data_IF_350629802829
#
_entry.id   IF_350629802829
#
_cell.length_a   1.000
_cell.length_b   1.000
_cell.length_c   1.000
_cell.angle_alpha   90.00
_cell.angle_beta   90.00
_cell.angle_gamma   90.00
#
_symmetry.space_group_name_H-M   'P 1'
#
loop_
_entity.id
_entity.type
_entity.pdbx_description
1 polymer ?
#
# COMPACT_ATOMS: atom_id res chain seq x y z
N UNK A 1 -9.06 17.90 10.60
CA UNK A 1 -8.74 18.06 9.30
C UNK A 1 -7.07 17.91 8.78
N UNK A 2 -6.88 16.69 7.72
CA UNK A 2 -5.65 16.58 7.28
C UNK A 2 -5.84 16.09 6.46
N UNK A 3 -4.60 16.10 5.16
CA UNK A 3 -4.65 15.78 4.32
C UNK A 3 -3.74 14.03 3.54
N UNK A 4 -4.15 13.65 3.00
CA UNK A 4 -4.35 11.60 3.19
C UNK A 4 -3.45 11.42 2.04
N UNK A 5 -2.65 10.96 1.48
CA UNK A 5 -1.94 10.61 0.42
C UNK A 5 -2.37 9.14 0.35
N UNK A 6 -3.41 8.48 -0.80
CA UNK A 6 -3.41 6.86 -0.33
C UNK A 6 -2.77 6.27 -1.42
N UNK A 7 -1.85 5.55 -2.10
CA UNK A 7 -1.65 4.73 -2.73
C UNK A 7 -2.23 3.15 -3.31
N UNK A 8 -2.74 3.27 -4.34
CA UNK A 8 -3.24 2.00 -4.74
C UNK A 8 -4.76 2.29 -4.40
N UNK A 9 -5.49 3.77 -4.88
CA UNK A 9 -6.78 3.99 -4.04
C UNK A 9 -7.74 3.36 -4.89
N UNK A 10 -7.41 2.73 -6.23
CA UNK A 10 -8.42 2.89 -7.28
C UNK A 10 -9.46 1.42 -7.09
N UNK A 11 -9.32 0.85 -6.65
CA UNK A 11 -9.95 -0.94 -5.56
C UNK A 11 -9.77 -1.46 -4.60
N UNK A 12 -10.65 -2.16 -4.23
CA UNK A 12 -9.90 -3.01 -3.01
C UNK A 12 -10.36 -2.19 -1.80
N UNK A 13 -9.24 -2.76 -1.07
CA UNK A 13 -9.00 -1.66 0.49
C UNK A 13 -8.65 -0.27 0.62
N UNK A 14 -7.93 0.02 -0.69
CA UNK A 14 -7.64 1.34 -0.97
C UNK A 14 -8.96 2.15 -1.53
N UNK A 15 -9.64 1.70 -2.33
CA UNK A 15 -10.78 2.53 -2.31
C UNK A 15 -11.76 3.02 -1.59
N UNK A 16 -12.08 1.43 -0.05
CA UNK A 16 -12.67 1.68 0.81
C UNK A 16 -11.89 2.65 1.88
N UNK A 17 -10.54 3.04 1.91
CA UNK A 17 -9.99 3.23 2.82
C UNK A 17 -10.06 5.08 2.44
N UNK A 18 -9.97 5.53 0.67
CA UNK A 18 -10.56 6.60 -0.09
C UNK A 18 -11.75 6.76 0.40
N UNK A 19 -13.12 6.60 0.79
CA UNK A 19 -14.22 6.75 1.01
C UNK A 19 -14.33 6.87 2.19
N UNK A 20 -13.81 6.11 3.28
CA UNK A 20 -13.75 6.25 4.85
C UNK A 20 -12.58 7.71 5.00
N UNK A 21 -11.76 8.05 4.55
CA UNK A 21 -11.10 9.54 4.50
C UNK A 21 -11.94 10.31 4.27
N UNK A 22 -12.59 10.81 3.10
CA UNK A 22 -13.88 11.97 2.97
C UNK A 22 -14.61 11.73 3.82
N UNK A 23 -15.16 10.33 4.05
CA UNK A 23 -16.31 10.76 5.17
C UNK A 23 -15.89 11.59 6.13
N UNK A 24 -14.41 11.07 6.86
CA UNK A 24 -14.26 11.63 7.90
C UNK A 24 -14.22 13.02 8.08
N UNK A 25 -13.90 13.91 6.63
CA UNK A 25 -13.87 15.15 6.40
C UNK A 25 -12.15 15.40 6.28
N UNK A 26 -11.59 14.27 5.69
CA UNK A 26 -9.91 14.64 4.74
C UNK A 26 -10.24 14.89 4.10
N UNK A 27 -9.30 15.61 3.43
CA UNK A 27 -8.37 15.69 1.89
C UNK A 27 -8.02 14.41 1.75
N UNK A 28 -8.53 13.87 0.70
CA UNK A 28 -7.49 12.82 0.57
C UNK A 28 -7.14 13.03 -1.25
N UNK A 29 -5.74 13.07 -1.35
CA UNK A 29 -5.09 12.46 -2.93
C UNK A 29 -5.03 11.23 -2.84
N UNK A 30 -5.35 10.65 -4.11
CA UNK A 30 -5.76 9.24 -4.22
C UNK A 30 -4.13 9.36 -5.77
N UNK A 31 -3.18 8.47 -5.39
CA UNK A 31 -1.96 7.89 -6.39
C UNK A 31 -2.47 6.57 -6.74
N UNK A 32 -2.40 6.87 -8.26
CA UNK A 32 -2.99 5.44 -8.98
C UNK A 32 -2.37 5.62 -10.47
N UNK A 33 -2.47 4.14 -11.37
CA UNK A 33 -2.09 4.43 -12.88
C UNK A 33 -3.20 4.82 -13.41
N UNK A 34 -4.59 4.14 -13.16
CA UNK A 34 -5.68 4.68 -13.51
C UNK A 34 -6.74 5.40 -12.44
N UNK A 35 -5.94 6.51 -11.74
CA UNK A 35 -6.79 7.59 -10.84
C UNK A 35 -8.02 7.91 -11.58
N UNK A 36 -8.10 8.22 -12.44
CA UNK A 36 -8.64 8.89 -13.60
C UNK A 36 -10.32 8.47 -13.56
N UNK A 37 -9.99 6.90 -13.79
CA UNK A 37 -11.47 6.12 -13.11
C UNK A 37 -11.77 5.54 -11.85
N UNK A 38 -11.35 6.04 -10.93
CA UNK A 38 -11.85 6.00 -8.91
C UNK A 38 -13.50 6.13 -9.33
N UNK A 39 -13.73 5.39 -8.72
CA UNK A 39 -15.61 5.58 -8.96
C UNK A 39 -16.14 6.74 -7.95
N UNK A 40 -15.25 7.78 -7.58
CA UNK A 40 -15.82 8.76 -6.70
C UNK A 40 -15.00 10.50 -7.25
N UNK A 41 -16.56 11.16 -7.08
CA UNK A 41 -16.46 12.75 -7.03
C UNK A 41 -16.62 13.32 -5.70
N UNK A 42 -15.72 13.74 -5.32
CA UNK A 42 -15.57 14.72 -3.95
C UNK A 42 -14.95 16.07 -4.25
N UNK A 43 -15.28 16.73 -3.69
CA UNK A 43 -14.68 18.17 -3.78
C UNK A 43 -12.85 17.85 -3.18
N UNK A 44 -13.15 17.27 -2.04
CA UNK A 44 -11.87 16.92 -1.23
C UNK A 44 -10.90 15.65 -1.90
N UNK A 45 -11.48 15.39 -3.08
CA UNK A 45 -10.79 14.54 -3.89
C UNK A 45 -9.85 15.29 -5.11
N UNK A 46 -8.62 14.36 -4.98
CA UNK A 46 -7.21 14.98 -6.02
C UNK A 46 -7.39 13.57 -6.16
N UNK A 47 -7.33 13.42 -7.57
CA UNK A 47 -7.00 12.03 -8.27
C UNK A 47 -6.07 12.72 -9.19
N UNK A 48 -4.56 11.76 -8.47
CA UNK A 48 -3.22 11.73 -8.90
C UNK A 48 -2.66 10.74 -9.85
N UNK A 49 -2.75 10.44 -11.52
CA UNK A 49 -2.10 9.66 -12.23
C UNK A 49 -0.73 9.51 -12.08
N UNK A 50 0.21 8.56 -11.44
CA UNK A 50 1.08 8.10 -11.62
C UNK A 50 1.66 6.32 -10.93
N UNK A 51 2.59 6.20 -11.38
CA UNK A 51 3.58 4.89 -10.78
C UNK A 51 3.83 5.27 -9.40
N UNK A 52 3.73 4.36 -8.67
CA UNK A 52 4.20 3.71 -6.84
C UNK A 52 5.50 3.51 -7.09
N UNK A 53 6.35 3.20 -8.31
CA UNK A 53 7.12 2.89 -8.65
C UNK A 53 8.35 4.17 -9.51
N UNK A 54 7.63 5.20 -9.52
CA UNK A 54 8.39 6.27 -10.28
C UNK A 54 8.41 7.67 -9.33
N UNK A 55 9.63 7.32 -8.50
CA UNK A 55 10.09 8.73 -7.71
C UNK A 55 9.55 10.35 -7.44
N UNK A 56 9.71 10.32 -8.88
CA UNK A 56 9.32 11.87 -9.23
C UNK A 56 7.33 11.80 -8.64
N UNK A 57 7.02 11.02 -9.46
CA UNK A 57 5.39 11.25 -9.42
C UNK A 57 4.64 10.94 -7.77
N UNK A 58 5.85 9.46 -6.85
CA UNK A 58 5.42 9.75 -5.83
C UNK A 58 5.96 11.00 -4.89
N UNK A 59 6.73 12.15 -5.24
CA UNK A 59 7.84 13.06 -4.32
C UNK A 59 6.45 13.88 -4.87
N UNK A 60 6.08 14.16 -6.03
CA UNK A 60 4.67 15.53 -5.95
C UNK A 60 4.12 15.09 -5.10
N UNK A 61 3.59 13.64 -5.25
CA UNK A 61 1.88 13.53 -4.64
C UNK A 61 2.49 13.57 -3.32
N UNK A 62 3.42 13.65 -2.48
CA UNK A 62 3.57 13.86 -1.12
C UNK A 62 3.83 15.63 -0.96
N UNK A 63 3.10 16.69 -1.84
CA UNK A 63 3.45 18.15 -1.40
C UNK A 63 2.39 18.29 -0.46
N UNK A 64 2.40 18.70 0.95
CA UNK A 64 1.55 19.32 1.57
C UNK A 64 0.44 18.10 2.51
N UNK A 65 1.24 16.61 2.05
CA UNK A 65 0.44 15.50 3.06
C UNK A 65 0.76 15.46 4.40
N UNK A 66 0.00 15.08 5.32
CA UNK A 66 -0.37 15.28 6.56
C UNK A 66 0.46 13.46 7.08
N UNK A 67 -0.29 12.72 6.16
CA UNK A 67 -0.21 11.28 6.55
C UNK A 67 -0.48 10.04 4.64
N UNK A 68 0.26 8.89 5.09
CA UNK A 68 0.14 8.39 3.72
C UNK A 68 -0.51 7.04 4.31
N UNK A 69 -1.32 6.65 3.51
CA UNK A 69 -1.91 5.20 3.23
C UNK A 69 -1.61 4.41 2.35
N UNK A 70 -0.59 3.27 2.33
CA UNK A 70 -0.21 2.11 1.20
C UNK A 70 -0.97 1.17 1.29
N UNK A 71 -1.83 1.14 0.15
CA UNK A 71 -2.82 0.10 -0.24
C UNK A 71 -2.22 -0.96 -1.41
N UNK A 72 -1.06 -1.25 -1.82
CA UNK A 72 -0.39 -1.73 -3.23
C UNK A 72 -1.07 -3.15 -3.02
N UNK A 73 -1.94 -3.82 -4.09
CA UNK A 73 -2.18 -5.15 -4.31
C UNK A 73 -1.61 -5.43 -5.39
N UNK A 74 -1.64 -6.96 -5.77
CA UNK A 74 -1.28 -7.34 -6.90
C UNK A 74 -2.90 -8.65 -7.33
N UNK A 75 -3.08 -8.45 -8.60
CA UNK A 75 -4.34 -9.03 -8.99
C UNK A 75 -3.86 -10.86 -9.39
N UNK A 76 -4.18 -11.49 -9.12
CA UNK A 76 -4.50 -12.86 -9.19
C UNK A 76 -3.94 -13.43 -10.50
N UNK A 77 -2.71 -13.70 -11.04
CA UNK A 77 -2.62 -14.01 -12.50
C UNK A 77 -1.39 -14.89 -12.35
N UNK A 78 -1.26 -15.69 -13.53
CA UNK A 78 -0.86 -17.07 -13.99
C UNK A 78 0.84 -16.61 -13.35
N UNK A 79 1.09 -15.35 -14.07
CA UNK A 79 2.59 -14.69 -14.62
C UNK A 79 3.47 -14.37 -13.10
N UNK A 80 1.92 -14.30 -11.41
CA UNK A 80 2.88 -14.23 -10.58
C UNK A 80 3.44 -15.12 -10.30
N UNK A 81 3.04 -16.31 -10.59
CA UNK A 81 3.79 -18.13 -10.41
C UNK A 81 5.40 -17.64 -10.47
N UNK A 82 5.38 -17.40 -11.88
CA UNK A 82 6.86 -17.81 -12.51
C UNK A 82 7.57 -16.23 -12.01
N UNK A 83 7.02 -15.59 -11.64
CA UNK A 83 8.17 -13.92 -12.00
C UNK A 83 8.23 -14.02 -10.28
N UNK A 84 9.37 -13.14 -9.75
CA UNK A 84 9.32 -12.45 -8.84
C UNK A 84 9.04 -11.19 -8.70
N UNK A 85 8.04 -11.04 -7.77
CA UNK A 85 7.57 -9.52 -7.48
C UNK A 85 8.30 -8.81 -6.67
N UNK A 86 8.84 -7.78 -7.05
CA UNK A 86 9.14 -6.58 -6.01
C UNK A 86 8.64 -5.16 -5.84
N UNK A 87 7.18 -5.44 -6.31
CA UNK A 87 6.67 -4.21 -6.84
C UNK A 87 6.23 -3.74 -5.06
N UNK A 88 6.12 -4.39 -4.17
CA UNK A 88 5.66 -3.77 -2.40
C UNK A 88 7.53 -3.25 -2.02
N UNK A 89 8.19 -4.23 -2.27
CA UNK A 89 9.63 -3.49 -1.62
C UNK A 89 10.31 -2.57 -2.22
N UNK A 90 9.92 -2.27 -3.80
CA UNK A 90 10.79 -1.25 -4.36
C UNK A 90 9.51 -0.29 -4.14
N UNK A 91 8.55 -0.18 -4.22
CA UNK A 91 7.62 0.97 -4.12
C UNK A 91 7.36 1.33 -2.66
N UNK A 92 8.01 0.80 -1.20
CA UNK A 92 7.88 1.04 -0.17
C UNK A 92 9.79 1.99 -0.33
N UNK A 93 10.73 1.39 -0.82
CA UNK A 93 12.01 1.91 -0.22
C UNK A 93 11.72 3.46 -0.85
N UNK A 94 11.10 4.03 -2.54
CA UNK A 94 10.48 5.10 -3.32
C UNK A 94 9.97 5.60 -1.89
N UNK A 95 8.90 5.13 -1.51
CA UNK A 95 7.69 5.90 -0.61
C UNK A 95 8.79 6.68 0.54
N UNK A 96 9.44 6.02 1.29
CA UNK A 96 10.03 6.08 2.94
C UNK A 96 11.47 7.27 2.39
N UNK A 97 11.72 7.33 1.23
CA UNK A 97 12.55 8.24 1.09
C UNK A 97 12.15 9.29 0.57
N UNK A 98 11.49 9.05 -0.24
CA UNK A 98 10.18 10.80 -0.72
C UNK A 98 9.74 11.36 0.33
N UNK A 99 9.04 10.20 1.53
CA UNK A 99 8.34 10.60 2.86
C UNK A 99 9.64 11.85 3.55
N UNK A 100 10.71 11.05 3.81
CA UNK A 100 12.18 11.71 4.65
C UNK A 100 12.18 12.51 4.36
N UNK A 101 12.35 12.64 2.66
CA UNK A 101 12.64 14.47 1.91
C UNK A 101 11.18 15.53 2.20
N UNK A 102 10.40 14.79 2.16
CA UNK A 102 9.20 15.85 2.65
C UNK A 102 8.56 16.19 3.67
N UNK A 103 9.61 15.63 4.65
CA UNK A 103 9.13 15.48 6.17
C UNK A 103 7.94 14.86 6.32
N UNK A 104 7.56 14.05 6.06
CA UNK A 104 6.02 13.28 6.18
C UNK A 104 6.60 12.31 7.22
N UNK A 105 5.78 12.06 7.87
CA UNK A 105 6.09 11.13 9.03
C UNK A 105 5.28 9.91 9.32
N UNK A 106 3.74 9.88 9.23
CA UNK A 106 3.02 8.98 9.46
C UNK A 106 2.50 8.06 8.22
N UNK A 107 2.95 7.16 8.58
CA UNK A 107 2.72 5.62 7.23
C UNK A 107 1.77 4.89 7.87
N UNK A 108 1.07 4.79 7.26
CA UNK A 108 -0.22 3.46 7.47
C UNK A 108 0.03 2.51 6.04
N UNK A 109 0.56 1.43 6.41
CA UNK A 109 0.95 0.56 5.12
C UNK A 109 0.07 -1.17 5.37
N UNK A 110 -0.72 -1.18 4.62
CA UNK A 110 -1.45 -2.74 4.56
C UNK A 110 -0.23 -3.89 3.64
N UNK A 111 -0.25 -5.12 4.38
CA UNK A 111 0.59 -5.85 3.86
C UNK A 111 -0.35 -7.15 4.02
N UNK A 112 -0.53 -8.22 4.81
CA UNK A 112 -1.48 -9.19 4.69
C UNK A 112 -1.18 -10.73 5.73
N UNK A 113 -2.24 -10.96 6.26
CA UNK A 113 -1.66 -11.91 7.16
C UNK A 113 -0.94 -13.20 6.65
N UNK A 114 0.20 -13.64 7.02
CA UNK A 114 1.13 -14.30 6.61
C UNK A 114 2.40 -13.78 5.86
N UNK A 115 2.77 -12.53 6.10
CA UNK A 115 3.95 -11.64 6.33
C UNK A 115 4.17 -11.27 7.79
N UNK A 116 5.89 -11.06 8.12
CA UNK A 116 6.49 -10.84 9.01
C UNK A 116 6.32 -12.15 9.91
N UNK A 117 6.13 -11.66 11.31
CA UNK A 117 5.68 -12.25 12.43
C UNK A 117 4.80 -12.88 12.02
N UNK A 118 3.64 -12.47 11.27
CA UNK A 118 2.45 -13.79 11.46
C UNK A 118 2.47 -14.89 10.47
N UNK A 119 3.91 -15.56 10.24
CA UNK A 119 3.84 -16.30 8.96
C UNK A 119 3.80 -17.68 9.02
N UNK A 120 3.94 -18.05 10.45
CA UNK A 120 3.52 -19.41 10.87
C UNK A 120 2.22 -19.62 11.82
N UNK A 121 1.37 -18.48 11.73
CA UNK A 121 -0.10 -18.83 12.62
C UNK A 121 -1.13 -19.87 12.02
N UNK A 122 -0.69 -20.23 11.11
CA UNK A 122 -1.55 -21.34 10.04
C UNK A 122 -1.75 -22.66 10.18
N UNK A 123 -2.78 -23.26 10.00
CA UNK A 123 -2.67 -24.75 9.74
C UNK A 123 -1.10 -25.47 8.66
N UNK A 124 -0.65 -26.50 9.13
CA UNK A 124 0.58 -27.04 7.79
C UNK A 124 0.15 -26.90 6.58
N UNK A 125 -0.88 -27.97 6.11
CA UNK A 125 -1.46 -27.99 4.97
C UNK A 125 -2.05 -26.62 3.95
N UNK A 126 -2.58 -25.41 5.12
CA UNK A 126 -2.65 -23.79 4.08
C UNK A 126 -1.32 -23.16 4.26
N UNK A 127 -0.33 -23.65 4.97
CA UNK A 127 1.05 -22.81 4.88
C UNK A 127 1.72 -23.81 3.40
N UNK A 128 1.24 -24.46 3.53
CA UNK A 128 2.32 -25.72 2.66
C UNK A 128 1.57 -25.13 0.96
N UNK A 129 0.58 -25.17 0.84
CA UNK A 129 -0.17 -24.43 -0.54
C UNK A 129 -0.51 -22.92 -0.84
N UNK A 130 -0.66 -22.44 0.17
CA UNK A 130 0.18 -20.57 0.00
C UNK A 130 0.95 -20.20 0.01
N UNK A 131 2.50 -21.10 0.40
CA UNK A 131 3.99 -21.22 -0.03
C UNK A 131 3.88 -21.58 -1.41
N UNK A 132 3.43 -22.23 -1.69
CA UNK A 132 3.58 -22.82 -2.97
C UNK A 132 3.01 -21.71 -4.32
N UNK A 133 1.97 -21.05 -3.77
CA UNK A 133 1.46 -20.09 -4.88
C UNK A 133 1.43 -18.72 -4.53
N UNK A 134 1.59 -18.41 -3.64
CA UNK A 134 1.76 -16.82 -3.11
C UNK A 134 3.61 -16.60 -2.09
N UNK A 135 4.35 -17.71 -1.79
CA UNK A 135 5.63 -17.12 -1.23
C UNK A 135 6.50 -16.36 -1.46
N UNK A 136 6.46 -15.91 -3.01
CA UNK A 136 7.82 -15.05 -3.76
C UNK A 136 6.49 -13.79 -3.26
N UNK A 137 5.46 -13.48 -3.38
CA UNK A 137 4.99 -12.34 -3.12
C UNK A 137 4.64 -11.79 -1.53
N UNK A 138 4.53 -13.02 -0.76
CA UNK A 138 4.61 -12.75 0.61
C UNK A 138 6.58 -12.78 1.16
N UNK A 139 7.55 -12.82 0.77
CA UNK A 139 8.84 -12.68 0.90
C UNK A 139 9.02 -11.45 0.27
N UNK A 140 8.53 -10.96 -0.45
CA UNK A 140 8.34 -9.28 -0.91
C UNK A 140 8.05 -8.53 -0.27
N UNK A 141 6.29 -8.73 0.54
CA UNK A 141 6.22 -8.41 1.74
C UNK A 141 6.57 -8.04 3.24
N UNK A 142 7.45 -9.23 3.29
CA UNK A 142 8.84 -9.46 4.29
C UNK A 142 9.64 -8.16 3.78
N UNK A 143 10.11 -8.59 2.92
CA UNK A 143 11.06 -7.01 2.81
C UNK A 143 10.56 -6.02 2.90
N UNK A 144 9.32 -5.55 2.67
CA UNK A 144 8.62 -4.52 3.04
C UNK A 144 8.49 -3.65 4.22
N UNK A 145 7.98 -4.78 5.18
CA UNK A 145 7.67 -4.66 6.58
C UNK A 145 8.74 -4.39 6.95
N UNK A 146 10.00 -5.14 6.38
CA UNK A 146 11.87 -4.72 7.35
C UNK A 146 12.07 -2.69 7.38
N UNK A 147 11.65 -3.13 5.52
CA UNK A 147 11.99 -1.25 5.22
C UNK A 147 11.31 -0.41 6.25
N UNK A 148 9.95 -0.56 6.58
CA UNK A 148 9.29 0.58 7.24
C UNK A 148 9.56 0.19 8.91
N UNK A 149 10.18 -0.75 9.15
CA UNK A 149 10.06 -0.81 10.47
C UNK A 149 11.62 -0.11 10.80
N UNK A 150 12.43 -0.21 9.81
CA UNK A 150 13.72 0.43 9.41
C UNK A 150 13.73 1.92 9.50
N UNK A 151 13.04 2.30 9.32
CA UNK A 151 12.30 3.98 8.41
C UNK A 151 12.74 4.98 8.86
N UNK A 152 12.67 4.68 10.60
CA UNK A 152 12.39 6.11 11.45
C UNK A 152 11.19 7.16 11.51
N UNK A 153 10.31 6.25 10.57
CA UNK A 153 9.09 7.09 10.56
C UNK A 153 8.52 6.56 11.42
N UNK A 154 7.08 7.29 11.60
CA UNK A 154 5.33 7.05 12.86
C UNK A 154 5.09 6.39 12.03
N UNK A 155 5.21 4.78 12.01
CA UNK A 155 4.30 3.94 11.34
C UNK A 155 3.17 2.73 11.71
N UNK A 156 2.48 2.25 11.37
CA UNK A 156 1.34 1.35 11.72
C UNK A 156 1.70 0.28 10.39
N UNK A 157 1.69 -0.93 10.55
CA UNK A 157 1.55 -2.10 9.68
C UNK A 157 -0.08 -3.20 10.11
N UNK A 158 -0.55 -2.45 8.91
CA UNK A 158 -2.14 -3.59 9.31
C UNK A 158 -2.06 -4.69 8.24
N UNK A 159 -2.62 -6.26 8.86
CA UNK A 159 -2.19 -7.34 8.37
C UNK A 159 -3.73 -7.89 8.29
N UNK A 160 -4.63 -7.33 7.12
CA UNK A 160 -6.09 -7.88 7.12
C UNK A 160 -5.62 -9.59 6.98
N UNK A 161 -6.53 -10.07 8.14
CA UNK A 161 -7.02 -11.86 7.03
C UNK A 161 -7.96 -11.86 5.92
N UNK A 162 -8.40 -12.63 5.51
CA UNK A 162 -9.60 -13.14 4.07
C UNK A 162 -10.06 -12.44 4.53
N UNK A 163 -10.27 -11.13 3.64
CA UNK A 163 -11.09 -10.49 3.11
C UNK A 163 -12.81 -10.64 2.22
N UNK A 164 -13.62 -10.78 2.50
CA UNK A 164 -14.45 -11.40 2.11
C UNK A 164 -15.82 -10.43 2.04
N UNK A 165 -15.86 -10.32 0.24
CA UNK A 165 -16.82 -9.09 0.02
C UNK A 165 -18.10 -9.75 0.08
#
# INVERSE_FOLDING_TARGET
MATILIIGASRGIGLAALRAALKAGHTVRALARSAAGIPVTDPNLEKFTGDALDPAAVRTALQGVDAVIQTLGVSPSPEMLFNSTRLFSDATRILVAAMQECGVKRLICLTGFGAGDSRNHGSFLFNSAFHLFLGRVYSDKDVQERIIQESGLDWVIARPVILTS
#
